data_IF_481674105980
#
_entry.id   IF_481674105980
#
_cell.length_a   1.000
_cell.length_b   1.000
_cell.length_c   1.000
_cell.angle_alpha   90.00
_cell.angle_beta   90.00
_cell.angle_gamma   90.00
#
_symmetry.space_group_name_H-M   'P 1'
#
loop_
_entity.id
_entity.type
_entity.pdbx_description
1 polymer ?
#
# COMPACT_ATOMS: atom_id res chain seq x y z
N UNK A 1 39.48 -23.05 -2.83
CA UNK A 1 38.40 -22.96 -2.34
C UNK A 1 37.16 -21.70 -2.17
N UNK A 2 36.99 -21.50 -3.36
CA UNK A 2 36.19 -19.94 -3.28
C UNK A 2 34.96 -20.50 -3.94
N UNK A 3 33.44 -20.30 -3.46
CA UNK A 3 32.27 -19.42 -4.02
C UNK A 3 31.32 -19.75 -3.03
N UNK A 4 30.86 -18.84 -2.15
CA UNK A 4 29.22 -18.64 -1.37
C UNK A 4 28.87 -17.87 -2.51
N UNK A 5 27.40 -18.50 -2.37
CA UNK A 5 26.23 -18.06 -2.78
C UNK A 5 25.91 -16.53 -3.66
N UNK A 6 25.08 -16.83 -4.23
CA UNK A 6 23.51 -16.94 -4.41
C UNK A 6 23.00 -16.33 -6.20
N UNK A 7 22.17 -17.37 -6.49
CA UNK A 7 21.05 -17.15 -7.39
C UNK A 7 20.56 -15.99 -7.74
N UNK A 8 20.97 -15.09 -7.77
CA UNK A 8 20.08 -13.63 -8.13
C UNK A 8 19.63 -14.07 -10.00
N UNK A 9 19.11 -15.22 -10.20
CA UNK A 9 18.41 -15.17 -11.35
C UNK A 9 17.58 -13.97 -11.79
N UNK A 10 18.43 -12.45 -12.34
CA UNK A 10 17.90 -11.73 -12.66
C UNK A 10 16.55 -11.62 -13.25
N UNK A 11 15.03 -11.18 -12.42
CA UNK A 11 13.75 -10.63 -13.33
C UNK A 11 13.89 -10.03 -14.73
N UNK A 12 13.40 -10.83 -15.82
CA UNK A 12 13.51 -9.97 -17.30
C UNK A 12 12.40 -8.88 -16.94
N UNK A 13 12.49 -7.24 -16.88
CA UNK A 13 11.70 -6.27 -16.96
C UNK A 13 10.96 -6.19 -17.98
N UNK A 14 9.40 -7.16 -17.76
CA UNK A 14 8.95 -6.88 -18.71
C UNK A 14 7.76 -6.16 -18.53
N UNK A 15 7.33 -5.38 -17.75
CA UNK A 15 6.75 -4.54 -16.86
C UNK A 15 7.11 -3.32 -17.55
N UNK A 16 6.23 -3.07 -18.74
CA UNK A 16 5.90 -1.35 -19.18
C UNK A 16 5.24 -0.89 -18.02
N UNK A 17 5.75 0.64 -18.43
CA UNK A 17 5.01 1.47 -17.03
C UNK A 17 3.47 1.76 -17.33
N UNK A 18 2.79 1.44 -18.53
CA UNK A 18 1.50 0.87 -18.51
C UNK A 18 1.10 -0.24 -17.67
N UNK A 19 1.63 -1.39 -17.95
CA UNK A 19 1.52 -2.48 -16.87
C UNK A 19 1.70 -2.25 -15.93
N UNK A 20 2.83 -1.24 -14.88
CA UNK A 20 2.35 -1.16 -14.25
C UNK A 20 1.20 -0.66 -13.54
N UNK A 21 1.10 0.78 -14.14
CA UNK A 21 -0.22 0.99 -13.69
C UNK A 21 -1.69 0.54 -13.92
N UNK A 22 -1.58 -0.55 -14.57
CA UNK A 22 -3.09 -1.39 -14.85
C UNK A 22 -2.89 -1.88 -13.58
N UNK A 23 -1.72 -2.41 -13.20
CA UNK A 23 -1.69 -3.51 -12.28
C UNK A 23 -2.16 -2.78 -10.97
N UNK A 24 -1.53 -1.17 -10.56
CA UNK A 24 -1.85 -0.78 -9.74
C UNK A 24 -3.46 -0.12 -9.19
N UNK A 25 -3.80 -0.29 -10.58
CA UNK A 25 -5.51 0.35 -10.76
C UNK A 25 -6.19 -1.06 -10.37
N UNK A 26 -5.94 -2.06 -11.19
CA UNK A 26 -6.57 -3.46 -10.20
C UNK A 26 -6.27 -3.88 -8.92
N UNK A 27 -5.12 -3.75 -8.54
CA UNK A 27 -4.94 -3.85 -6.95
C UNK A 27 -5.59 -2.66 -5.85
N UNK A 28 -5.77 -1.73 -6.71
CA UNK A 28 -7.08 -0.54 -5.75
C UNK A 28 -8.17 -0.73 -5.56
N UNK A 29 -8.98 -1.20 -6.63
CA UNK A 29 -10.34 -1.60 -6.90
C UNK A 29 -10.85 -2.91 -6.28
N UNK A 30 -11.23 -2.66 -4.54
CA UNK A 30 -11.25 -4.18 -4.11
C UNK A 30 -13.38 -4.51 -4.04
N UNK A 31 -13.99 -5.04 -3.45
CA UNK A 31 -14.90 -5.05 -3.25
C UNK A 31 -15.53 -4.22 -1.71
N UNK A 32 -14.42 -3.26 -1.08
CA UNK A 32 -14.91 -2.07 0.02
C UNK A 32 -16.14 -1.11 -0.34
N UNK A 33 -15.73 -1.02 -1.65
CA UNK A 33 -16.64 0.93 -1.93
C UNK A 33 -18.19 -0.60 -2.40
N UNK A 34 -18.30 -1.54 -2.70
CA UNK A 34 -19.77 -2.03 -2.57
C UNK A 34 -20.38 -1.55 -1.12
N UNK A 35 -20.28 -2.08 -0.40
CA UNK A 35 -20.70 -2.37 0.73
C UNK A 35 -20.06 -0.83 2.16
N UNK A 36 -19.26 -0.30 1.80
CA UNK A 36 -19.46 1.32 2.10
C UNK A 36 -20.34 2.24 1.90
N UNK A 37 -20.25 1.93 0.40
CA UNK A 37 -21.62 3.28 -0.15
C UNK A 37 -22.89 2.71 0.91
N UNK A 38 -23.76 1.76 0.80
CA UNK A 38 -24.72 1.41 1.21
C UNK A 38 -24.65 1.66 2.84
N UNK A 39 -23.72 1.09 4.05
CA UNK A 39 -23.22 1.83 5.19
C UNK A 39 -23.61 3.23 5.21
N UNK A 40 -22.90 4.35 4.32
CA UNK A 40 -23.00 5.68 4.21
C UNK A 40 -24.46 6.34 4.12
N UNK A 41 -24.38 5.72 2.86
CA UNK A 41 -25.93 6.36 2.41
C UNK A 41 -27.12 6.22 3.29
N UNK A 42 -26.62 4.86 3.69
CA UNK A 42 -28.00 4.39 5.15
C UNK A 42 -28.05 5.50 6.64
N UNK A 43 -26.53 5.87 6.52
CA UNK A 43 -26.22 6.33 7.87
C UNK A 43 -26.50 8.42 7.70
N UNK A 44 -25.79 8.46 6.53
CA UNK A 44 -25.20 10.09 6.37
C UNK A 44 -25.91 10.86 5.23
N UNK A 45 -27.14 10.01 4.84
CA UNK A 45 -27.81 10.11 3.85
C UNK A 45 -27.17 10.61 2.09
N UNK A 46 -27.85 10.62 0.83
CA UNK A 46 -27.16 10.70 -0.31
C UNK A 46 -25.88 12.25 -0.09
N UNK A 47 -26.80 13.34 0.51
CA UNK A 47 -26.21 14.46 0.42
C UNK A 47 -24.57 14.13 1.41
N UNK A 48 -24.88 13.17 2.95
CA UNK A 48 -24.20 13.50 3.64
C UNK A 48 -22.84 12.51 2.79
N UNK A 49 -23.31 11.09 2.44
CA UNK A 49 -22.02 10.79 1.71
C UNK A 49 -21.40 10.90 0.59
N UNK A 50 -21.48 11.90 -0.10
CA UNK A 50 -21.42 12.64 -1.27
C UNK A 50 -20.03 13.61 -0.66
N UNK A 51 -20.63 14.40 -0.14
CA UNK A 51 -19.54 15.16 1.20
C UNK A 51 -18.35 14.39 1.56
N UNK A 52 -18.54 13.10 2.25
CA UNK A 52 -17.64 12.66 2.86
C UNK A 52 -16.74 11.69 1.91
N UNK A 53 -17.38 11.69 0.80
CA UNK A 53 -16.22 10.85 -0.18
C UNK A 53 -15.18 12.09 -0.40
N UNK A 54 -16.03 13.27 -0.75
CA UNK A 54 -14.82 14.65 -1.07
C UNK A 54 -13.94 14.97 -0.16
N UNK A 55 -14.22 14.51 0.89
CA UNK A 55 -13.27 14.96 2.49
C UNK A 55 -12.37 13.73 2.60
N UNK A 56 -12.91 12.90 1.98
CA UNK A 56 -12.07 11.55 1.85
C UNK A 56 -11.25 11.20 0.99
N UNK A 57 -12.02 11.68 -0.48
CA UNK A 57 -10.76 11.83 -1.50
C UNK A 57 -9.81 12.60 -1.21
N UNK A 58 -9.52 13.74 -0.67
CA UNK A 58 -9.24 14.71 -0.34
C UNK A 58 -7.84 14.78 0.37
N UNK A 59 -7.99 13.71 1.11
CA UNK A 59 -7.06 13.59 2.47
C UNK A 59 -6.42 12.20 2.05
N UNK A 60 -7.06 11.48 0.57
CA UNK A 60 -6.33 10.37 0.00
C UNK A 60 -5.10 10.96 -0.79
N UNK A 61 -5.65 12.09 -1.50
CA UNK A 61 -4.39 12.85 -2.62
C UNK A 61 -3.44 13.28 -1.35
N UNK A 62 -3.79 13.91 -0.27
CA UNK A 62 -2.75 14.30 1.02
C UNK A 62 -1.63 13.37 1.07
N UNK A 63 -2.19 12.30 1.03
CA UNK A 63 -1.54 10.56 1.59
C UNK A 63 -0.40 10.71 0.05
N UNK A 64 -1.07 10.69 -0.68
CA UNK A 64 -1.03 9.40 -2.09
C UNK A 64 0.61 10.49 -2.80
N UNK A 65 0.21 12.29 -2.34
CA UNK A 65 1.26 13.18 -2.60
C UNK A 65 2.66 12.61 -1.65
N UNK A 66 2.54 12.41 -0.55
CA UNK A 66 3.43 11.80 0.55
C UNK A 66 4.49 10.75 -0.10
N UNK A 67 3.27 9.55 -0.25
CA UNK A 67 3.92 8.52 -0.72
C UNK A 67 4.43 8.99 -2.44
N UNK A 68 4.35 9.58 -3.17
CA UNK A 68 5.08 9.88 -4.33
C UNK A 68 6.55 10.78 -4.23
N UNK A 69 6.46 11.80 -3.34
CA UNK A 69 7.11 12.25 -2.44
C UNK A 69 8.94 11.32 -1.97
N UNK A 70 7.98 10.57 -1.67
CA UNK A 70 8.72 9.34 -0.86
C UNK A 70 9.35 8.28 -1.51
N UNK A 71 8.75 8.27 -3.02
CA UNK A 71 8.87 7.05 -3.68
C UNK A 71 9.98 7.77 -4.56
N UNK A 72 10.17 9.21 -4.72
CA UNK A 72 11.14 9.54 -6.06
C UNK A 72 12.53 9.94 -4.82
N UNK A 73 12.28 9.68 -3.54
CA UNK A 73 13.48 10.13 -2.85
C UNK A 73 14.23 8.67 -2.61
N UNK A 74 13.69 7.98 -2.69
CA UNK A 74 14.21 6.11 -2.67
C UNK A 74 13.69 5.62 -3.72
N UNK A 75 14.52 5.61 -5.03
CA UNK A 75 14.54 4.24 -6.08
C UNK A 75 14.57 2.83 -5.99
N UNK A 76 14.54 2.62 -4.97
CA UNK A 76 15.14 1.28 -4.56
C UNK A 76 13.53 0.74 -4.76
N UNK A 77 14.26 -0.62 -5.70
CA UNK A 77 13.10 -2.08 -6.39
C UNK A 77 12.40 -2.69 -4.85
N UNK A 78 11.72 -2.64 -4.30
CA UNK A 78 10.97 -3.48 -3.53
C UNK A 78 9.83 -3.24 -2.64
N UNK A 79 9.39 -2.73 -3.09
CA UNK A 79 7.76 -1.98 -2.30
C UNK A 79 7.78 -1.53 -1.06
N UNK A 80 6.67 -1.42 -0.22
CA UNK A 80 6.27 -1.16 0.79
C UNK A 80 7.10 -2.21 2.16
N UNK A 81 7.22 -3.29 1.72
CA UNK A 81 8.42 -4.45 2.34
C UNK A 81 9.75 -3.56 2.65
N UNK A 82 10.95 -2.95 1.81
CA UNK A 82 11.74 -2.07 2.21
C UNK A 82 11.76 -0.99 3.01
N UNK A 83 10.61 -0.31 2.60
CA UNK A 83 10.36 0.53 3.52
C UNK A 83 10.18 0.15 5.36
N UNK A 84 9.59 -0.71 5.38
CA UNK A 84 9.22 -0.94 6.73
C UNK A 84 10.36 -1.83 7.05
N UNK A 85 11.10 -3.06 6.39
CA UNK A 85 12.10 -3.17 6.78
C UNK A 85 13.33 -2.49 7.56
N UNK A 86 13.73 -1.40 6.83
CA UNK A 86 14.12 -0.25 7.20
C UNK A 86 13.58 0.79 8.05
N UNK A 87 12.89 0.85 8.37
CA UNK A 87 11.81 1.99 8.96
C UNK A 87 11.68 0.97 10.72
N UNK A 88 11.40 -0.37 10.34
CA UNK A 88 10.55 -1.16 11.42
C UNK A 88 11.59 -1.85 12.00
N UNK A 89 13.26 -1.69 11.57
CA UNK A 89 14.13 -2.83 12.57
C UNK A 89 13.86 -4.13 13.56
N UNK A 90 13.68 -5.13 12.99
CA UNK A 90 13.98 -6.61 13.71
C UNK A 90 12.80 -6.57 14.47
N UNK A 91 12.11 -5.33 15.11
CA UNK A 91 11.40 -5.34 15.92
C UNK A 91 9.30 -5.69 15.52
N UNK A 92 8.79 -6.59 14.77
CA UNK A 92 7.22 -7.04 15.59
C UNK A 92 7.38 -8.53 16.23
N UNK A 93 8.87 -8.96 15.72
CA UNK A 93 8.83 -10.49 16.75
C UNK A 93 8.62 -10.35 17.86
N UNK A 94 8.72 -9.58 18.88
CA UNK A 94 9.23 -9.98 20.19
C UNK A 94 8.08 -9.57 21.28
N UNK A 95 7.16 -8.39 20.54
CA UNK A 95 5.85 -7.72 21.49
C UNK A 95 4.40 -8.48 21.66
N UNK A 96 4.59 -9.67 21.26
CA UNK A 96 3.52 -10.43 21.70
C UNK A 96 4.04 -11.54 22.77
N UNK A 97 4.40 -11.18 24.13
CA UNK A 97 4.49 -12.14 25.13
C UNK A 97 3.00 -12.64 25.33
N UNK A 98 2.95 -13.82 25.69
CA UNK A 98 1.95 -14.66 25.90
C UNK A 98 1.84 -14.06 27.22
N UNK A 99 0.50 -13.91 27.16
CA UNK A 99 -0.06 -13.61 28.49
C UNK A 99 -1.20 -14.99 28.55
N UNK A 100 -0.76 -16.09 28.70
CA UNK A 100 -1.52 -17.29 29.35
C UNK A 100 -1.91 -16.72 30.42
N UNK A 101 -3.47 -16.38 31.05
CA UNK A 101 -4.21 -16.79 31.72
C UNK A 101 -5.80 -16.86 31.15
#
# INVERSE_FOLDING_TARGET
>A
MTTPSSEQDGLVRVLARGDVLALAFGAMIGWGWIVLTGTAIQSAGSLGAIIAFIIGGLAIVLVGLTYAELAAAMPKVGGEHVYSYRALGHLPSFSAPGRSF
#
